data_IF_079817486889
#
_entry.id   IF_079817486889
#
_cell.length_a   1.000
_cell.length_b   1.000
_cell.length_c   1.000
_cell.angle_alpha   90.00
_cell.angle_beta   90.00
_cell.angle_gamma   90.00
#
_symmetry.space_group_name_H-M   'P 1'
#
loop_
_entity.id
_entity.type
_entity.pdbx_description
1 polymer ?
#
# COMPACT_ATOMS: atom_id res chain seq x y z
N UNK A 1 0.35 -4.34 14.79
CA UNK A 1 0.54 -3.11 15.76
C UNK A 1 0.69 -2.05 14.82
N UNK A 2 0.22 -0.79 14.67
CA UNK A 2 1.36 0.52 14.53
C UNK A 2 0.71 1.38 14.48
N UNK A 3 1.44 2.70 15.34
CA UNK A 3 0.78 3.80 15.64
C UNK A 3 0.79 4.99 14.76
N UNK A 4 -0.49 5.75 14.80
CA UNK A 4 -0.30 7.03 14.41
C UNK A 4 1.03 7.80 14.13
N UNK A 5 1.34 8.32 12.71
CA UNK A 5 2.90 8.93 12.72
C UNK A 5 2.82 10.24 13.30
N UNK A 6 1.65 11.07 12.41
CA UNK A 6 1.48 12.44 13.47
C UNK A 6 0.62 12.77 14.45
N UNK A 7 0.75 11.79 15.21
CA UNK A 7 0.00 12.22 16.87
C UNK A 7 0.76 11.78 17.59
N UNK A 8 0.63 12.98 19.02
CA UNK A 8 1.58 13.45 19.96
C UNK A 8 0.84 13.91 21.08
N UNK A 9 1.18 13.42 22.41
CA UNK A 9 0.64 13.74 23.54
C UNK A 9 0.14 15.09 24.06
N UNK A 10 -1.31 15.47 24.10
CA UNK A 10 -1.77 16.69 24.17
C UNK A 10 -1.19 16.85 25.45
N UNK A 11 -0.51 17.74 25.74
CA UNK A 11 0.07 18.98 26.72
C UNK A 11 -1.27 19.87 27.16
N UNK A 12 -2.34 19.87 27.16
CA UNK A 12 -3.02 20.27 27.79
C UNK A 12 -3.85 19.62 28.82
N UNK A 13 -3.54 17.98 28.48
CA UNK A 13 -4.08 17.30 29.57
C UNK A 13 -3.45 16.64 30.64
N UNK A 14 -4.49 16.36 31.86
CA UNK A 14 -3.03 16.02 32.73
C UNK A 14 -2.93 14.32 33.06
N UNK A 15 -3.50 14.18 32.29
CA UNK A 15 -3.71 11.85 32.00
C UNK A 15 -2.60 11.56 31.26
N UNK A 16 -1.18 12.35 31.43
CA UNK A 16 -0.38 11.95 30.29
C UNK A 16 -0.38 12.20 29.04
N UNK A 17 -1.17 13.48 29.07
CA UNK A 17 -1.38 13.89 27.20
C UNK A 17 -2.30 12.87 26.58
N UNK A 18 -3.42 12.09 27.11
CA UNK A 18 -4.35 11.44 26.34
C UNK A 18 -5.63 12.10 25.93
N UNK A 19 -6.37 11.93 24.97
CA UNK A 19 -6.24 11.04 23.67
C UNK A 19 -4.79 12.06 23.07
N UNK A 20 -3.92 11.19 22.36
CA UNK A 20 -2.86 12.25 21.67
C UNK A 20 -3.47 13.05 20.70
N UNK A 21 -3.21 14.31 20.19
CA UNK A 21 -3.67 15.15 18.80
C UNK A 21 -2.57 14.97 17.98
N UNK A 22 -3.61 15.44 16.64
CA UNK A 22 -2.70 14.92 15.29
C UNK A 22 -1.75 16.54 15.11
N UNK A 23 -0.50 16.42 14.49
CA UNK A 23 0.61 17.05 14.37
C UNK A 23 0.86 17.16 12.84
N UNK A 24 0.14 17.38 11.89
CA UNK A 24 0.19 17.10 10.52
C UNK A 24 1.84 17.53 9.80
N UNK A 25 2.60 16.43 9.05
CA UNK A 25 4.06 16.82 8.77
C UNK A 25 4.87 16.72 10.24
N UNK A 26 4.72 16.34 11.09
CA UNK A 26 5.48 16.47 12.92
C UNK A 26 5.37 14.91 13.01
N UNK A 27 6.32 13.76 12.31
CA UNK A 27 6.45 12.69 12.97
C UNK A 27 6.90 12.31 14.70
N UNK A 28 5.86 11.70 14.77
CA UNK A 28 6.33 11.02 16.61
C UNK A 28 7.22 9.73 16.47
N UNK A 29 8.42 10.13 17.28
CA UNK A 29 9.42 8.97 17.09
C UNK A 29 8.67 7.71 18.05
N UNK A 30 7.72 7.75 18.64
CA UNK A 30 7.31 6.87 19.45
C UNK A 30 6.71 5.44 18.64
N UNK A 31 6.32 6.02 17.07
CA UNK A 31 6.28 4.76 16.06
C UNK A 31 6.97 3.95 15.47
N UNK A 32 8.46 4.07 16.31
CA UNK A 32 9.55 3.61 16.60
C UNK A 32 9.70 2.29 17.37
N UNK A 33 8.62 2.85 18.70
CA UNK A 33 8.10 2.02 19.82
C UNK A 33 7.38 0.64 19.31
N UNK A 34 7.39 0.56 17.88
CA UNK A 34 6.04 -0.69 18.04
C UNK A 34 6.66 -1.54 16.52
N UNK A 35 7.26 -2.20 16.38
CA UNK A 35 7.80 -3.22 15.39
C UNK A 35 7.59 -3.27 14.76
N UNK A 36 6.30 -3.79 14.63
CA UNK A 36 5.93 -4.60 12.95
C UNK A 36 5.51 -3.55 12.19
N UNK A 37 5.44 -2.21 12.14
CA UNK A 37 5.24 -1.01 10.81
C UNK A 37 6.62 -1.44 10.04
N UNK A 38 7.96 -1.65 10.87
CA UNK A 38 9.12 -1.40 10.04
C UNK A 38 9.70 -3.41 9.74
N UNK A 39 9.05 -3.96 10.79
CA UNK A 39 9.32 -5.26 10.28
C UNK A 39 8.77 -6.01 8.91
N UNK A 40 7.62 -5.50 9.14
CA UNK A 40 6.46 -6.12 7.49
C UNK A 40 7.62 -5.21 6.58
N UNK A 41 8.02 -3.86 6.90
CA UNK A 41 8.41 -2.88 5.37
C UNK A 41 9.65 -3.96 4.99
N UNK A 42 10.36 -4.15 6.41
CA UNK A 42 11.79 -4.74 6.24
C UNK A 42 11.50 -6.23 5.27
N UNK A 43 10.56 -6.91 5.94
CA UNK A 43 9.92 -8.26 5.21
C UNK A 43 9.79 -8.34 3.65
N UNK A 44 9.27 -7.15 3.28
CA UNK A 44 8.46 -6.80 1.53
C UNK A 44 9.92 -6.65 1.08
N UNK A 45 11.14 -5.89 1.56
CA UNK A 45 12.52 -5.07 1.16
C UNK A 45 13.02 -7.04 0.98
N UNK A 46 13.47 -7.47 2.04
CA UNK A 46 14.52 -8.80 1.74
C UNK A 46 13.82 -9.94 1.09
N UNK A 47 12.14 -9.83 1.16
CA UNK A 47 11.37 -10.87 0.07
C UNK A 47 11.98 -10.30 -1.45
N UNK A 48 12.41 -8.90 -1.79
CA UNK A 48 12.41 -8.75 -3.31
C UNK A 48 13.60 -8.68 -3.78
N UNK A 49 14.50 -8.00 -2.40
CA UNK A 49 16.36 -8.27 -3.03
C UNK A 49 16.28 -9.76 -3.03
N UNK A 50 16.06 -10.78 -2.46
CA UNK A 50 15.97 -12.25 -2.48
C UNK A 50 15.49 -13.41 -3.72
N UNK A 51 14.46 -12.82 -4.08
CA UNK A 51 13.80 -12.95 -5.11
C UNK A 51 14.34 -12.76 -6.61
N UNK A 52 14.54 -11.56 -6.54
CA UNK A 52 16.22 -10.36 -7.34
C UNK A 52 16.70 -11.74 -7.46
N UNK A 53 17.45 -11.58 -6.78
CA UNK A 53 19.04 -12.09 -6.65
C UNK A 53 18.96 -13.86 -6.49
N UNK A 54 17.87 -14.63 -6.63
CA UNK A 54 18.03 -15.59 -7.30
C UNK A 54 17.28 -15.95 -8.59
N UNK A 55 16.46 -14.68 -8.94
CA UNK A 55 16.15 -14.85 -11.10
C UNK A 55 17.60 -14.37 -11.65
N UNK A 56 18.53 -13.22 -10.72
CA UNK A 56 19.42 -13.18 -11.74
C UNK A 56 20.69 -13.86 -11.71
N UNK A 57 20.76 -14.39 -10.33
CA UNK A 57 22.10 -15.37 -10.23
C UNK A 57 21.81 -16.91 -10.19
N UNK A 58 20.43 -17.23 -10.65
CA UNK A 58 20.35 -18.39 -10.18
C UNK A 58 20.38 -19.13 -9.16
N UNK A 59 20.70 -18.84 -7.65
CA UNK A 59 21.23 -19.13 -6.37
C UNK A 59 20.27 -19.45 -5.45
N UNK A 60 19.79 -20.93 -5.15
CA UNK A 60 18.24 -21.08 -4.76
C UNK A 60 19.01 -20.84 -2.80
N UNK A 61 20.16 -20.47 -2.88
CA UNK A 61 19.71 -19.83 -1.29
C UNK A 61 19.03 -18.37 -0.87
N UNK A 62 19.16 -17.49 -1.95
CA UNK A 62 18.49 -16.40 -1.99
C UNK A 62 16.57 -16.90 -1.88
N UNK A 63 15.91 -17.94 -2.76
CA UNK A 63 14.90 -18.09 -2.57
C UNK A 63 14.50 -19.28 -1.34
N UNK A 64 15.73 -20.45 -0.66
CA UNK A 64 15.44 -20.52 0.49
C UNK A 64 14.98 -19.29 1.68
N UNK A 65 16.04 -18.21 1.72
CA UNK A 65 15.94 -17.21 2.77
C UNK A 65 14.60 -16.84 2.31
N UNK A 66 14.21 -16.16 1.47
CA UNK A 66 12.65 -15.69 1.10
C UNK A 66 11.30 -16.49 1.34
N UNK A 67 11.47 -17.26 1.31
CA UNK A 67 10.22 -18.48 1.05
C UNK A 67 10.60 -19.05 3.00
N UNK A 68 11.52 -19.07 3.84
CA UNK A 68 11.64 -18.84 5.04
C UNK A 68 10.66 -17.68 5.65
N UNK A 69 10.91 -16.70 5.20
CA UNK A 69 10.53 -15.02 5.83
C UNK A 69 8.90 -14.96 5.59
N UNK A 70 8.78 -15.91 4.21
CA UNK A 70 7.35 -15.90 3.99
C UNK A 70 6.54 -16.45 4.60
N UNK A 71 6.98 -17.60 5.25
CA UNK A 71 6.76 -18.85 5.89
C UNK A 71 6.23 -18.02 7.28
N UNK A 72 7.68 -17.91 8.13
CA UNK A 72 7.44 -17.27 9.23
C UNK A 72 6.19 -15.64 9.46
N UNK A 73 6.17 -14.91 8.57
CA UNK A 73 5.26 -13.98 8.99
C UNK A 73 3.44 -14.38 8.36
N UNK A 74 3.40 -15.31 7.50
CA UNK A 74 2.34 -15.00 7.32
C UNK A 74 1.22 -16.76 7.68
N UNK A 75 2.22 -17.86 7.80
CA UNK A 75 1.64 -19.39 8.17
C UNK A 75 2.41 -20.12 9.40
N UNK A 76 3.32 -19.67 9.46
CA UNK A 76 3.57 -20.02 11.29
C UNK A 76 2.83 -19.94 12.78
N UNK A 77 2.52 -20.68 12.62
CA UNK A 77 1.24 -20.09 13.82
C UNK A 77 1.69 -20.05 15.28
N UNK A 78 2.82 -19.21 15.70
CA UNK A 78 3.73 -18.98 16.81
C UNK A 78 3.95 -17.20 16.47
N UNK A 79 4.24 -16.96 14.63
CA UNK A 79 4.70 -15.94 14.87
C UNK A 79 3.90 -15.67 13.01
N UNK A 80 2.79 -16.08 13.17
CA UNK A 80 1.71 -15.12 11.83
C UNK A 80 1.61 -14.15 12.09
N UNK A 81 1.29 -13.11 11.60
CA UNK A 81 0.39 -12.01 11.45
C UNK A 81 -0.95 -12.36 11.39
N UNK A 82 -1.97 -12.32 12.31
CA UNK A 82 -3.59 -12.23 11.55
C UNK A 82 -3.68 -11.59 10.40
N UNK A 83 -5.10 -12.14 9.09
CA UNK A 83 -4.99 -11.35 8.29
C UNK A 83 -6.22 -9.90 8.35
N UNK A 84 -5.36 -9.25 9.10
CA UNK A 84 -6.17 -7.73 9.22
C UNK A 84 -5.98 -6.74 9.79
N UNK A 85 -5.72 -5.65 9.81
CA UNK A 85 -5.36 -3.87 10.10
C UNK A 85 -5.81 -3.56 10.99
N UNK A 86 -6.80 -4.21 12.45
CA UNK A 86 -7.74 -3.69 13.13
C UNK A 86 -6.61 -2.92 14.21
N UNK A 87 -5.34 -2.98 14.34
CA UNK A 87 -4.78 -2.63 15.07
C UNK A 87 -3.45 -1.29 14.36
N UNK A 88 -3.92 -1.10 13.00
CA UNK A 88 -3.04 -0.12 12.37
C UNK A 88 -3.44 1.52 12.70
N UNK A 89 -2.46 1.96 12.81
CA UNK A 89 -2.21 3.26 12.80
C UNK A 89 -3.19 3.97 14.31
N UNK A 90 -2.25 2.88 15.28
CA UNK A 90 -3.84 3.29 16.46
C UNK A 90 -2.75 4.46 17.20
N UNK A 91 -3.91 5.28 17.95
CA UNK A 91 -3.94 6.57 18.45
C UNK A 91 -3.78 5.91 19.96
N UNK A 92 -2.74 6.72 20.42
CA UNK A 92 -2.12 6.67 22.24
C UNK A 92 -3.65 7.26 22.67
N UNK A 93 -4.33 6.54 24.01
CA UNK A 93 -5.63 6.63 24.20
C UNK A 93 -6.87 6.31 23.55
N UNK A 94 -6.60 5.66 22.69
CA UNK A 94 -7.95 4.20 21.83
C UNK A 94 -7.36 3.18 22.15
N UNK A 95 -8.51 2.45 22.12
CA UNK A 95 -8.53 0.35 21.99
C UNK A 95 -8.05 0.03 20.57
N UNK A 96 -8.41 0.47 19.68
CA UNK A 96 -8.05 0.23 18.10
C UNK A 96 -7.29 1.12 17.72
N UNK A 97 -7.09 0.61 16.35
CA UNK A 97 -6.31 1.10 15.20
C UNK A 97 -7.40 1.73 14.69
N UNK A 98 -7.41 2.54 13.23
CA UNK A 98 -8.07 3.33 12.32
C UNK A 98 -7.79 2.59 11.60
N UNK A 99 -8.87 3.41 10.26
CA UNK A 99 -9.08 3.07 8.88
C UNK A 99 -7.80 3.81 7.92
N UNK A 100 -7.23 4.64 8.48
CA UNK A 100 -5.90 5.51 7.89
C UNK A 100 -5.00 4.50 7.64
N UNK A 101 -4.76 3.53 8.83
CA UNK A 101 -3.65 2.70 8.57
C UNK A 101 -3.78 1.52 7.73
N UNK A 102 -4.66 1.03 7.21
CA UNK A 102 -4.67 0.10 6.05
C UNK A 102 -3.49 0.34 4.99
N UNK A 103 -2.91 1.92 4.48
CA UNK A 103 -1.60 2.91 3.95
C UNK A 103 -0.43 2.13 4.86
N UNK A 104 -0.65 1.44 5.82
CA UNK A 104 0.77 0.88 6.32
C UNK A 104 0.89 -0.41 5.40
N UNK A 105 -0.05 -1.28 4.68
CA UNK A 105 0.00 -2.52 3.92
C UNK A 105 0.27 -1.89 2.36
N UNK A 106 0.21 -0.68 1.98
CA UNK A 106 0.28 -0.52 0.67
C UNK A 106 1.74 -1.01 -0.46
N UNK A 107 2.61 -1.50 0.51
CA UNK A 107 3.60 -2.19 -0.51
C UNK A 107 3.83 -3.79 -0.65
N UNK A 108 2.71 -4.48 -0.41
CA UNK A 108 2.18 -5.44 -0.77
C UNK A 108 2.29 -6.28 -1.84
N UNK A 109 1.80 -4.84 -2.83
CA UNK A 109 1.76 -5.25 -4.45
C UNK A 109 3.59 -5.91 -4.31
N UNK A 110 4.47 -5.73 -3.96
CA UNK A 110 6.01 -5.67 -4.21
C UNK A 110 6.27 -6.85 -3.52
N UNK A 111 5.35 -7.51 -2.64
CA UNK A 111 5.89 -8.65 -1.99
C UNK A 111 5.09 -9.76 -3.16
N UNK A 112 3.78 -9.62 -3.40
CA UNK A 112 3.18 -10.55 -4.31
C UNK A 112 3.86 -10.62 -5.55
N UNK A 113 4.47 -9.90 -6.28
CA UNK A 113 5.19 -9.88 -7.49
C UNK A 113 6.69 -10.78 -6.76
N UNK A 114 7.26 -10.48 -5.72
CA UNK A 114 8.64 -11.12 -5.42
C UNK A 114 8.19 -12.86 -5.62
N UNK A 115 7.05 -13.22 -4.60
CA UNK A 115 6.19 -14.27 -4.53
C UNK A 115 5.98 -14.83 -5.89
N UNK A 116 5.84 -14.50 -6.60
CA UNK A 116 5.35 -14.74 -8.30
C UNK A 116 6.78 -15.45 -8.96
N UNK A 117 8.14 -14.61 -8.62
CA UNK A 117 9.57 -15.00 -8.66
C UNK A 117 9.98 -15.75 -8.06
N UNK A 118 9.42 -16.08 -6.88
CA UNK A 118 9.85 -17.06 -5.98
C UNK A 118 9.35 -18.85 -6.66
N UNK A 119 8.29 -18.77 -7.27
CA UNK A 119 7.34 -19.70 -7.03
C UNK A 119 8.20 -20.88 -8.69
N UNK A 120 9.58 -20.08 -9.02
CA UNK A 120 9.60 -21.04 -10.29
C UNK A 120 10.73 -22.06 -9.42
N UNK A 121 11.09 -21.74 -8.06
CA UNK A 121 12.24 -22.10 -7.41
C UNK A 121 12.05 -23.33 -7.13
N UNK A 122 13.06 -24.05 -6.62
CA UNK A 122 12.93 -25.81 -6.20
C UNK A 122 11.78 -25.87 -5.03
N UNK A 123 13.03 -24.95 -4.11
CA UNK A 123 12.45 -24.95 -2.43
C UNK A 123 11.03 -24.43 -2.62
N UNK A 124 10.46 -23.49 -3.36
CA UNK A 124 9.33 -23.10 -3.24
C UNK A 124 8.17 -24.18 -3.58
N UNK A 125 8.71 -25.18 -4.81
CA UNK A 125 8.05 -26.16 -5.51
C UNK A 125 7.69 -27.34 -4.40
N UNK A 126 8.76 -27.62 -3.54
CA UNK A 126 9.15 -28.30 -2.59
C UNK A 126 7.79 -28.69 -0.92
N UNK A 127 8.05 -27.09 -0.46
CA UNK A 127 7.09 -26.42 -0.22
C UNK A 127 5.91 -26.22 -0.26
N UNK A 128 5.78 -25.74 -1.33
CA UNK A 128 4.16 -26.44 -2.10
C UNK A 128 3.78 -27.55 -1.98
N UNK A 129 4.54 -28.90 -2.33
CA UNK A 129 4.25 -29.78 -2.37
C UNK A 129 3.69 -30.77 -0.67
N UNK A 130 4.74 -30.37 0.00
CA UNK A 130 4.64 -30.79 1.50
C UNK A 130 4.22 -30.23 2.71
N UNK A 131 3.84 -28.49 1.84
CA UNK A 131 3.50 -28.03 3.73
C UNK A 131 2.44 -27.01 2.89
N UNK A 132 1.91 -27.22 1.60
CA UNK A 132 1.13 -25.94 0.68
C UNK A 132 1.23 -24.58 0.63
N UNK A 133 2.16 -24.45 0.63
CA UNK A 133 2.62 -22.58 0.63
C UNK A 133 1.79 -21.94 -0.12
N UNK A 134 1.31 -21.93 -1.38
CA UNK A 134 0.71 -21.16 -2.38
C UNK A 134 -1.19 -21.52 -1.67
N UNK A 135 -1.54 -22.66 -0.94
CA UNK A 135 -2.52 -22.79 -0.74
C UNK A 135 -3.02 -21.62 0.56
N UNK A 136 -1.66 -21.94 1.76
CA UNK A 136 -2.13 -20.94 2.88
C UNK A 136 -1.53 -19.37 2.41
N UNK A 137 -0.76 -19.50 1.50
CA UNK A 137 -1.08 -18.02 1.33
C UNK A 137 -2.20 -17.18 0.35
N UNK A 138 -2.87 -17.87 -0.44
CA UNK A 138 -4.33 -17.86 -1.23
C UNK A 138 -5.27 -17.53 0.39
N UNK A 139 -5.07 -18.24 1.25
CA UNK A 139 -6.28 -18.45 2.03
C UNK A 139 -5.93 -17.07 3.13
N UNK A 140 -4.79 -16.74 3.64
CA UNK A 140 -4.42 -15.40 4.40
C UNK A 140 -4.83 -14.68 3.77
N UNK A 141 -4.62 -14.28 2.25
CA UNK A 141 -4.75 -12.87 1.79
C UNK A 141 -6.55 -12.77 1.46
N UNK A 142 -7.45 -13.86 1.13
CA UNK A 142 -8.35 -14.05 0.50
C UNK A 142 -8.86 -13.69 1.95
N UNK A 143 -9.02 -14.25 3.64
CA UNK A 143 -9.41 -13.57 4.86
C UNK A 143 -9.36 -11.93 5.16
N UNK A 144 -8.02 -11.77 4.53
CA UNK A 144 -7.89 -9.97 4.20
C UNK A 144 -8.27 -9.45 3.61
N UNK A 145 -8.71 -9.89 2.58
CA UNK A 145 -9.66 -9.46 1.44
C UNK A 145 -11.08 -9.05 1.86
N UNK A 146 -11.07 -10.28 2.63
CA UNK A 146 -12.92 -10.13 3.44
C UNK A 146 -12.86 -9.24 4.08
N UNK A 147 -12.06 -9.27 5.16
CA UNK A 147 -11.75 -8.09 6.10
C UNK A 147 -11.44 -6.65 6.02
N UNK A 148 -10.81 -6.92 4.87
CA UNK A 148 -10.31 -5.09 3.90
C UNK A 148 -11.73 -4.67 3.27
N UNK A 149 -12.62 -5.51 3.08
CA UNK A 149 -13.87 -5.14 2.74
C UNK A 149 -15.45 -4.94 3.36
N UNK A 150 -15.31 -5.70 4.41
CA UNK A 150 -16.14 -5.60 5.53
C UNK A 150 -15.90 -5.13 6.36
N UNK A 151 -14.87 -4.84 7.00
CA UNK A 151 -14.97 -4.26 8.38
C UNK A 151 -14.96 -2.34 8.25
N UNK A 152 -15.32 -2.34 9.12
CA UNK A 152 -15.37 -0.64 9.51
C UNK A 152 -14.22 0.36 9.24
N UNK A 153 -13.15 -0.01 9.18
CA UNK A 153 -11.63 0.20 9.17
C UNK A 153 -11.93 0.15 7.72
N UNK A 154 -11.87 -0.46 7.18
CA UNK A 154 -11.44 -0.92 5.66
C UNK A 154 -12.60 -0.30 4.43
N UNK A 155 -14.10 -0.34 4.63
CA UNK A 155 -15.10 0.69 4.30
C UNK A 155 -14.63 2.00 4.18
N UNK A 156 -13.94 2.60 5.61
CA UNK A 156 -13.93 4.03 5.65
C UNK A 156 -12.31 4.22 4.89
N UNK A 157 -11.67 3.72 4.65
CA UNK A 157 -10.73 3.62 4.02
C UNK A 157 -10.72 3.87 2.29
N UNK A 158 -12.24 2.80 2.10
CA UNK A 158 -12.19 2.96 0.53
C UNK A 158 -12.33 4.00 0.19
N UNK A 159 -13.52 4.86 1.01
CA UNK A 159 -13.73 6.06 0.64
C UNK A 159 -12.86 7.53 0.96
N UNK A 160 -11.54 6.91 1.10
CA UNK A 160 -10.81 7.91 0.76
C UNK A 160 -10.45 8.92 -0.30
N UNK A 161 -10.71 9.82 -0.39
CA UNK A 161 -10.47 10.99 -1.90
C UNK A 161 -9.24 11.12 -2.04
N UNK A 162 -8.04 10.71 -1.06
CA UNK A 162 -6.74 11.03 -1.57
C UNK A 162 -5.88 10.10 -1.27
N UNK A 163 -4.40 10.49 -1.43
CA UNK A 163 -3.71 9.15 -2.04
C UNK A 163 -3.71 7.65 -1.22
N UNK A 164 -4.89 8.02 0.29
CA UNK A 164 -5.50 6.60 1.13
C UNK A 164 -6.32 5.45 0.28
N UNK A 165 -7.09 6.23 -0.53
CA UNK A 165 -8.06 5.61 -1.61
C UNK A 165 -7.43 4.86 -2.24
N UNK A 166 -6.49 5.63 -3.46
CA UNK A 166 -5.25 5.16 -4.57
C UNK A 166 -4.80 4.09 -4.03
N UNK A 167 -4.32 4.36 -2.62
CA UNK A 167 -3.68 2.72 -2.59
C UNK A 167 -4.33 1.61 -1.97
N UNK A 168 -5.42 2.22 -1.37
CA UNK A 168 -6.41 0.88 -1.02
C UNK A 168 -6.80 0.13 -2.13
N UNK A 169 -7.34 1.31 -3.64
CA UNK A 169 -7.40 0.05 -4.88
C UNK A 169 -5.91 -0.55 -5.09
N UNK A 170 -5.01 0.06 -4.85
CA UNK A 170 -3.74 -0.83 -5.40
C UNK A 170 -3.64 -2.52 -4.59
N UNK A 171 -3.76 -2.13 -3.02
CA UNK A 171 -3.80 -3.19 -2.22
C UNK A 171 -4.93 -3.83 -2.79
N UNK A 172 -6.27 -4.10 -3.15
CA UNK A 172 -6.83 -5.06 -3.70
C UNK A 172 -6.61 -5.46 -5.24
N UNK A 173 -6.45 -4.75 -5.81
CA UNK A 173 -6.25 -5.11 -7.46
C UNK A 173 -4.85 -6.54 -7.15
N UNK A 174 -3.73 -5.84 -6.67
CA UNK A 174 -2.50 -6.95 -6.76
C UNK A 174 -3.02 -7.98 -5.67
N UNK A 175 -4.23 -8.29 -5.04
CA UNK A 175 -4.78 -9.29 -4.10
C UNK A 175 -5.44 -10.03 -4.98
N UNK A 176 -6.15 -9.36 -5.70
CA UNK A 176 -7.22 -9.66 -6.71
C UNK A 176 -6.50 -11.10 -7.78
N UNK A 177 -5.51 -9.97 -8.01
CA UNK A 177 -4.18 -10.83 -9.10
C UNK A 177 -3.93 -12.20 -8.50
N UNK A 178 -3.11 -12.08 -7.23
CA UNK A 178 -3.05 -13.32 -7.07
C UNK A 178 -3.65 -14.29 -6.61
N UNK A 179 -5.17 -13.80 -6.40
CA UNK A 179 -5.86 -14.80 -5.77
C UNK A 179 -7.00 -15.57 -7.23
N UNK A 180 -6.28 -15.42 -8.34
CA UNK A 180 -6.77 -15.01 -9.71
C UNK A 180 -8.06 -14.89 -10.01
N UNK A 181 -8.65 -13.72 -9.29
CA UNK A 181 -9.57 -12.93 -9.65
C UNK A 181 -10.03 -12.22 -10.68
N UNK A 182 -9.14 -12.26 -11.50
CA UNK A 182 -9.02 -11.04 -12.94
C UNK A 182 -10.13 -10.37 -12.56
N UNK A 183 -11.25 -10.92 -12.83
CA UNK A 183 -12.56 -9.87 -13.26
C UNK A 183 -12.77 -8.93 -11.80
N UNK A 184 -12.61 -9.02 -10.85
CA UNK A 184 -12.37 -8.03 -9.96
C UNK A 184 -11.47 -6.93 -9.91
N UNK A 185 -10.27 -7.61 -10.30
CA UNK A 185 -9.38 -6.81 -10.31
C UNK A 185 -9.75 -5.98 -11.72
N UNK A 186 -10.28 -6.04 -12.82
CA UNK A 186 -10.62 -5.18 -13.87
C UNK A 186 -12.25 -4.55 -13.29
N UNK A 187 -13.02 -4.43 -12.39
CA UNK A 187 -13.59 -3.96 -12.01
C UNK A 187 -13.61 -3.11 -11.48
N UNK A 188 -12.17 -2.93 -10.36
CA UNK A 188 -11.95 -2.01 -9.40
C UNK A 188 -11.41 -1.13 -10.38
N UNK A 189 -10.13 -1.57 -11.38
CA UNK A 189 -9.38 -0.42 -12.33
C UNK A 189 -10.87 0.09 -12.95
N UNK A 190 -11.73 -0.34 -14.13
CA UNK A 190 -12.62 0.77 -14.74
C UNK A 190 -13.76 1.18 -13.96
N UNK A 191 -14.15 0.90 -12.82
CA UNK A 191 -15.14 1.48 -11.98
C UNK A 191 -14.62 2.34 -10.91
N UNK A 192 -13.95 1.91 -10.22
CA UNK A 192 -13.54 2.70 -8.74
C UNK A 192 -12.45 3.78 -9.10
N UNK A 193 -11.16 2.55 -9.67
CA UNK A 193 -9.96 3.46 -9.48
C UNK A 193 -9.72 4.83 -11.24
N UNK A 194 -10.49 4.64 -12.20
CA UNK A 194 -11.01 5.45 -12.96
C UNK A 194 -11.89 6.72 -12.37
N UNK A 195 -13.01 5.98 -11.88
CA UNK A 195 -13.93 7.39 -11.33
C UNK A 195 -13.04 8.04 -10.12
N UNK A 196 -12.03 7.77 -9.58
CA UNK A 196 -11.38 8.32 -8.94
C UNK A 196 -10.31 9.58 -9.47
N UNK A 197 -9.67 9.37 -10.74
CA UNK A 197 -9.15 10.40 -11.66
C UNK A 197 -9.86 12.07 -11.16
N UNK A 198 -11.18 12.04 -11.39
CA UNK A 198 -12.07 12.86 -11.57
C UNK A 198 -12.19 13.89 -10.13
N UNK A 199 -12.58 13.76 -9.10
CA UNK A 199 -12.25 14.40 -8.01
C UNK A 199 -10.90 13.93 -6.98
N UNK A 200 -10.07 14.37 -7.72
CA UNK A 200 -8.37 13.89 -7.20
C UNK A 200 -7.84 14.86 -7.72
N UNK A 201 -7.59 14.88 -9.49
CA UNK A 201 -6.86 15.61 -9.82
C UNK A 201 -7.49 16.25 -10.65
N UNK A 202 -7.29 18.23 -10.54
CA UNK A 202 -7.85 19.25 -11.26
C UNK A 202 -7.45 19.73 -12.34
N UNK A 203 -8.16 20.30 -13.53
CA UNK A 203 -7.64 20.47 -14.92
C UNK A 203 -6.40 20.86 -14.88
N UNK A 204 -5.92 21.84 -13.99
CA UNK A 204 -4.31 21.79 -14.19
C UNK A 204 -3.14 21.13 -13.95
N UNK A 205 -3.75 20.05 -13.37
CA UNK A 205 -2.97 18.51 -13.01
C UNK A 205 -2.84 18.70 -11.47
N UNK A 206 -3.07 19.72 -10.82
CA UNK A 206 -2.67 19.68 -8.82
C UNK A 206 -3.64 18.49 -8.56
N UNK A 207 -2.75 17.84 -7.39
CA UNK A 207 -3.24 16.88 -6.63
C UNK A 207 -4.15 17.62 -5.49
N UNK A 208 -4.70 18.00 -5.53
CA UNK A 208 -4.93 19.90 -4.63
C UNK A 208 -5.35 18.63 -2.76
N UNK A 209 -5.88 17.73 -2.58
CA UNK A 209 -5.49 17.50 -1.25
C UNK A 209 -3.95 16.70 -0.96
N UNK A 210 -3.18 16.49 -1.95
CA UNK A 210 -1.79 16.45 -1.49
C UNK A 210 -1.17 17.48 -1.46
N UNK A 211 -1.19 18.66 -2.55
CA UNK A 211 -0.85 19.93 -2.67
C UNK A 211 -0.91 20.72 -0.70
N UNK A 212 -2.32 20.49 -0.46
CA UNK A 212 -2.63 20.71 0.88
C UNK A 212 -1.79 20.22 1.67
N UNK A 213 -0.53 19.57 1.77
CA UNK A 213 -0.31 18.79 3.03
C UNK A 213 1.19 19.19 3.68
N UNK A 214 1.92 19.28 4.61
CA UNK A 214 3.19 19.94 5.03
C UNK A 214 4.32 19.44 4.17
N UNK A 215 4.27 17.69 3.75
CA UNK A 215 5.32 17.48 3.05
C UNK A 215 4.31 17.09 1.64
N UNK A 216 3.94 18.13 0.62
CA UNK A 216 3.24 18.40 -0.35
C UNK A 216 3.57 17.33 -1.73
N UNK A 217 4.79 17.82 -1.29
CA UNK A 217 5.84 17.43 -2.73
C UNK A 217 6.00 15.73 -2.43
N UNK A 218 6.41 15.11 -1.73
CA UNK A 218 6.17 13.97 -1.69
C UNK A 218 4.50 13.34 -1.50
N UNK A 219 3.63 13.79 -0.69
CA UNK A 219 2.23 12.92 -0.75
C UNK A 219 2.10 13.23 -2.51
N UNK A 220 2.01 13.88 -3.43
CA UNK A 220 2.08 14.12 -4.98
C UNK A 220 2.47 13.03 -5.48
N UNK A 221 3.74 12.88 -5.06
CA UNK A 221 4.47 11.49 -5.91
C UNK A 221 3.74 10.50 -5.37
N UNK A 222 3.42 10.75 -3.80
CA UNK A 222 3.31 9.19 -3.30
C UNK A 222 1.70 8.99 -4.27
N UNK A 223 0.83 9.78 -4.16
CA UNK A 223 -0.53 9.15 -4.92
C UNK A 223 -0.25 9.09 -6.52
N UNK A 224 0.84 9.70 -7.23
CA UNK A 224 1.36 9.44 -8.07
C UNK A 224 1.70 8.00 -8.28
N UNK A 225 2.83 7.37 -7.75
CA UNK A 225 3.14 6.17 -7.62
C UNK A 225 1.98 4.94 -7.63
N UNK A 226 0.93 5.15 -6.86
CA UNK A 226 0.02 4.28 -6.70
C UNK A 226 -1.11 4.43 -8.35
N UNK A 227 -1.18 5.51 -8.71
CA UNK A 227 -1.25 5.40 -10.45
C UNK A 227 -1.02 4.67 -11.43
N UNK A 228 0.04 5.03 -10.83
CA UNK A 228 1.62 4.13 -12.37
C UNK A 228 1.42 2.34 -11.63
N UNK A 229 1.22 2.60 -10.22
CA UNK A 229 0.93 0.53 -10.23
C UNK A 229 -0.38 0.61 -10.53
N UNK A 230 -1.35 1.02 -10.17
CA UNK A 230 -2.62 0.65 -10.78
C UNK A 230 -2.71 0.66 -12.40
N UNK A 231 -1.90 1.48 -13.36
CA UNK A 231 -2.10 1.69 -14.28
C UNK A 231 -1.09 0.33 -15.15
N UNK A 232 -0.49 -0.21 -14.66
CA UNK A 232 0.57 -0.93 -15.06
C UNK A 232 -0.03 -2.37 -14.41
N UNK A 233 -0.85 -2.77 -13.76
CA UNK A 233 -1.67 -3.68 -13.23
C UNK A 233 -2.59 -4.09 -13.99
N UNK A 234 -3.52 -3.14 -14.77
CA UNK A 234 -4.49 -2.62 -15.48
C UNK A 234 -3.90 -3.19 -16.98
N UNK A 235 -2.76 -2.73 -17.17
CA UNK A 235 -2.35 -3.30 -18.58
C UNK A 235 -1.94 -5.01 -18.65
N UNK A 236 -1.69 -5.54 -17.81
CA UNK A 236 -2.00 -6.81 -17.20
C UNK A 236 -3.19 -7.45 -16.41
N UNK A 237 -3.98 -6.76 -16.77
CA UNK A 237 -5.51 -7.24 -16.83
C UNK A 237 -6.45 -7.01 -17.60
N UNK A 238 -7.15 -8.53 -18.22
CA UNK A 238 -7.40 -8.67 -19.61
C UNK A 238 -8.84 -8.33 -19.24
N UNK A 239 -9.41 -6.88 -20.56
CA UNK A 239 -10.30 -6.15 -20.56
C UNK A 239 -10.51 -4.71 -19.32
N UNK A 240 -9.36 -4.35 -18.47
CA UNK A 240 -9.52 -3.18 -18.28
C UNK A 240 -8.80 -2.23 -18.67
N UNK A 241 -9.44 -1.33 -18.66
CA UNK A 241 -8.97 0.37 -19.51
C UNK A 241 -7.94 0.24 -19.10
N UNK A 242 -7.35 1.34 -20.27
CA UNK A 242 -5.71 1.79 -20.33
C UNK A 242 -5.53 3.00 -19.43
N UNK A 243 -5.29 3.01 -18.10
CA UNK A 243 -5.28 3.92 -16.74
C UNK A 243 -4.92 5.13 -17.74
N UNK A 244 -2.94 4.75 -18.07
CA UNK A 244 -2.38 5.91 -18.81
C UNK A 244 -3.03 6.65 -19.66
N UNK A 245 -4.02 6.17 -20.40
CA UNK A 245 -4.67 7.00 -21.99
C UNK A 245 -5.91 7.62 -21.42
N UNK A 246 -6.56 6.91 -20.30
CA UNK A 246 -7.60 7.51 -19.76
C UNK A 246 -8.01 8.82 -19.72
N UNK A 247 -8.96 9.61 -19.66
CA UNK A 247 -9.18 10.87 -19.65
C UNK A 247 -10.50 10.97 -19.40
N UNK A 248 -11.16 11.88 -18.27
CA UNK A 248 -12.80 12.45 -17.80
C UNK A 248 -12.69 13.25 -19.18
N UNK A 249 -14.75 13.88 -18.98
CA UNK A 249 -14.88 14.70 -20.08
C UNK A 249 -14.16 15.76 -20.24
N UNK A 250 -13.92 16.28 -18.73
CA UNK A 250 -13.06 17.68 -18.90
C UNK A 250 -11.54 17.34 -18.87
N UNK A 251 -10.96 16.10 -19.22
CA UNK A 251 -9.49 15.86 -19.34
C UNK A 251 -8.76 15.84 -18.58
N UNK A 252 -9.36 15.84 -16.91
CA UNK A 252 -8.37 15.08 -15.95
C UNK A 252 -7.69 13.72 -16.03
N UNK A 253 -5.99 13.76 -16.36
CA UNK A 253 -6.03 12.34 -16.13
C UNK A 253 -4.54 11.97 -15.01
N UNK A 254 -3.87 11.05 -15.05
CA UNK A 254 -2.75 10.41 -14.76
C UNK A 254 -1.29 11.30 -15.47
N UNK A 255 -1.86 11.32 -16.41
CA UNK A 255 -0.99 12.66 -17.61
C UNK A 255 -0.50 13.66 -16.92
N UNK A 256 -1.97 14.62 -16.82
CA UNK A 256 -1.85 15.99 -16.00
C UNK A 256 -1.16 16.25 -14.80
N UNK A 257 -1.49 14.95 -14.26
CA UNK A 257 -1.05 14.78 -12.86
C UNK A 257 0.64 14.84 -12.73
N UNK A 258 0.99 14.08 -13.81
CA UNK A 258 2.69 13.87 -14.04
C UNK A 258 3.22 15.27 -14.76
N UNK A 259 2.73 15.97 -15.35
CA UNK A 259 2.83 16.76 -16.06
C UNK A 259 3.05 18.18 -14.99
N UNK A 260 1.95 18.13 -14.51
CA UNK A 260 2.07 19.44 -13.37
C UNK A 260 3.58 19.28 -12.24
N UNK A 261 3.88 18.02 -11.69
CA UNK A 261 5.06 17.66 -11.32
C UNK A 261 6.44 18.03 -12.05
N UNK A 262 5.83 17.84 -13.37
CA UNK A 262 7.29 18.04 -14.17
C UNK A 262 8.41 19.34 -14.04
N UNK A 263 8.02 20.73 -14.12
CA UNK A 263 8.60 21.38 -13.41
C UNK A 263 9.30 21.62 -12.38
N UNK A 264 8.65 21.19 -11.12
CA UNK A 264 9.35 21.46 -10.12
C UNK A 264 10.40 19.99 -9.82
N UNK A 265 10.37 19.03 -10.47
CA UNK A 265 11.32 17.73 -10.65
C UNK A 265 12.93 18.47 -11.45
N UNK A 266 12.46 19.42 -12.15
CA UNK A 266 13.90 20.28 -12.73
C UNK A 266 14.17 21.08 -12.26
N UNK A 267 13.20 22.08 -11.58
CA UNK A 267 13.62 23.17 -10.32
C UNK A 267 13.00 23.17 -9.09
N UNK A 268 13.52 22.71 -8.20
CA UNK A 268 12.57 22.81 -7.15
C UNK A 268 12.27 23.89 -5.99
N UNK A 269 13.01 25.29 -6.96
CA UNK A 269 12.24 26.28 -6.35
C UNK A 269 11.11 27.08 -6.93
N UNK A 270 10.63 26.57 -8.02
CA UNK A 270 9.09 26.48 -8.63
C UNK A 270 7.45 25.69 -7.91
N UNK A 271 7.93 24.96 -6.70
CA UNK A 271 7.29 24.83 -5.81
C UNK A 271 6.54 25.67 -5.20
N UNK A 272 5.29 26.22 -5.10
CA UNK A 272 4.09 26.95 -4.51
C UNK A 272 3.63 26.76 -3.24
N UNK A 273 3.73 25.36 -3.15
CA UNK A 273 2.98 24.59 -1.69
C UNK A 273 4.18 24.42 -0.38
N UNK A 274 3.86 24.01 0.53
CA UNK A 274 4.07 23.85 2.00
C UNK A 274 4.84 22.51 1.46
N UNK A 275 6.09 22.60 1.85
CA UNK A 275 6.87 21.59 1.09
C UNK A 275 8.53 21.31 2.64
N UNK A 276 8.31 20.82 3.64
CA UNK A 276 9.13 20.95 5.00
C UNK A 276 9.07 19.49 5.48
#
# INVERSE_FOLDING_TARGET
>A
MSLARYFWPNTSQPNGGMPYIRHDGRVNPEIHKVPDYSMFRNLVKHVQYLALGYHYFGNESYAIRATDRIHQWFIDPELRMNPHLQYASLVRGYKSGRAKGIIDFHVVQELLDSISILQYSQVWKERNDKQKINAHLRYWFAQYLEWLTKSPNGIYEMEAHNNHGTFYDVQRVAIYRFLNKMDMARQVIANVTASRIAPQILISGEQYLETARPTSWFYCIFNLKAYFLLGHMGQQTPGAPNLFDYRTIDQKSIQLALDFMLPYALNENLWKFQNV
#
